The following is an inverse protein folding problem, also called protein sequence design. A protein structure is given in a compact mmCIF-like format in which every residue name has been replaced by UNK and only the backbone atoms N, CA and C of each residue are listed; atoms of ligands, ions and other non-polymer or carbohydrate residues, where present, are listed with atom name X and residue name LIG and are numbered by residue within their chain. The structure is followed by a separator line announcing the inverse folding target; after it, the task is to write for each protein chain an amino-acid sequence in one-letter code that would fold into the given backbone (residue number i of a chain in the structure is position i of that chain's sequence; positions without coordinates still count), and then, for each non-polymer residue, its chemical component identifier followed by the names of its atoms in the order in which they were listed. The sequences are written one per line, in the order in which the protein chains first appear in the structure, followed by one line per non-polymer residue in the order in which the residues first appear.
data_IF_653039660501
#
_entry.id   IF_653039660501
#
_cell.length_a   1.000
_cell.length_b   1.000
_cell.length_c   1.000
_cell.angle_alpha   90.00
_cell.angle_beta   90.00
_cell.angle_gamma   90.00
#
_symmetry.space_group_name_H-M   'P 1'
#
loop_
_entity.id
_entity.type
_entity.pdbx_description
1 polymer ?
#
# COMPACT_ATOMS: atom_id res chain seq x y z
N UNK A 1 -9.63 2.36 -8.45
CA UNK A 1 -10.03 1.02 -8.21
C UNK A 1 -10.12 0.19 -9.69
N UNK A 2 -9.22 -0.59 -9.48
CA UNK A 2 -9.14 -1.70 -10.88
C UNK A 2 -10.05 -2.41 -11.12
N UNK A 3 -11.24 -2.26 -12.36
CA UNK A 3 -11.87 -3.54 -12.49
C UNK A 3 -11.27 -5.04 -12.97
N UNK A 4 -12.62 -5.50 -12.51
CA UNK A 4 -12.32 -7.42 -12.71
C UNK A 4 -11.76 -7.51 -13.91
N UNK A 5 -10.94 -8.90 -14.26
CA UNK A 5 -10.51 -9.39 -15.11
C UNK A 5 -11.65 -10.04 -16.36
N UNK A 6 -12.68 -10.79 -15.97
CA UNK A 6 -13.48 -11.47 -16.43
C UNK A 6 -14.34 -9.91 -17.29
N UNK A 7 -14.77 -8.84 -16.61
CA UNK A 7 -15.46 -7.87 -17.09
C UNK A 7 -14.26 -7.42 -18.70
N UNK A 8 -12.74 -7.36 -18.36
CA UNK A 8 -11.73 -7.28 -18.91
C UNK A 8 -11.95 -7.97 -20.20
N UNK A 9 -11.70 -9.10 -20.35
CA UNK A 9 -12.00 -9.76 -21.53
C UNK A 9 -13.25 -9.91 -22.33
N UNK A 10 -14.51 -9.64 -21.70
CA UNK A 10 -16.09 -9.68 -22.20
C UNK A 10 -15.91 -8.51 -23.45
N UNK A 11 -14.86 -7.69 -22.59
CA UNK A 11 -14.96 -6.08 -23.41
C UNK A 11 -13.92 -5.96 -24.58
N UNK A 12 -12.93 -6.87 -24.31
CA UNK A 12 -11.96 -7.12 -25.87
C UNK A 12 -12.61 -8.13 -26.90
N UNK A 13 -13.19 -9.01 -26.08
CA UNK A 13 -14.16 -9.80 -27.05
C UNK A 13 -15.11 -9.38 -28.10
N UNK A 14 -15.82 -8.48 -27.18
CA UNK A 14 -17.17 -7.35 -27.87
C UNK A 14 -16.24 -7.25 -29.27
N UNK A 15 -14.70 -6.31 -28.45
CA UNK A 15 -13.99 -5.24 -29.61
C UNK A 15 -13.22 -6.70 -31.35
N UNK A 16 -13.18 -7.61 -30.68
CA UNK A 16 -12.85 -8.52 -31.86
C UNK A 16 -14.55 -9.04 -32.41
N UNK A 17 -15.53 -9.16 -32.03
CA UNK A 17 -16.44 -9.33 -33.18
C UNK A 17 -16.89 -7.75 -33.87
N UNK A 18 -15.97 -6.86 -34.06
CA UNK A 18 -16.21 -5.88 -34.40
C UNK A 18 -17.09 -4.64 -34.19
N UNK A 19 -17.31 -4.30 -32.70
CA UNK A 19 -18.20 -3.25 -31.81
C UNK A 19 -16.88 -2.23 -32.28
N UNK A 20 -17.44 -0.78 -31.82
CA UNK A 20 -17.00 0.25 -31.38
C UNK A 20 -16.47 0.56 -30.46
N UNK A 21 -15.44 0.73 -30.18
CA UNK A 21 -15.00 1.55 -28.79
C UNK A 21 -16.24 2.18 -28.05
N UNK A 22 -17.00 3.20 -28.52
CA UNK A 22 -18.17 3.86 -28.25
C UNK A 22 -18.90 3.39 -27.50
N UNK A 23 -19.39 2.19 -28.42
CA UNK A 23 -21.06 1.06 -28.24
C UNK A 23 -20.14 0.22 -27.61
N UNK A 24 -18.77 -0.22 -27.16
CA UNK A 24 -18.70 -1.33 -26.19
C UNK A 24 -19.14 -0.23 -24.97
N UNK A 25 -18.62 0.18 -24.92
CA UNK A 25 -17.93 1.48 -23.99
C UNK A 25 -19.53 2.03 -23.21
N UNK A 26 -20.28 1.91 -23.93
CA UNK A 26 -21.96 2.18 -23.21
C UNK A 26 -22.70 1.11 -23.07
N UNK A 27 -22.65 -0.13 -23.58
CA UNK A 27 -23.03 -1.62 -23.53
C UNK A 27 -22.51 -2.06 -22.12
N UNK A 28 -20.88 -1.88 -21.93
CA UNK A 28 -20.46 -2.33 -20.23
C UNK A 28 -20.39 -1.26 -19.52
N UNK A 29 -20.76 0.19 -19.71
CA UNK A 29 -21.17 1.09 -18.51
C UNK A 29 -19.63 1.47 -17.96
N UNK A 30 -18.61 1.52 -19.19
CA UNK A 30 -17.24 1.46 -18.49
C UNK A 30 -16.60 2.91 -19.23
N UNK A 31 -15.85 3.81 -18.77
CA UNK A 31 -15.70 5.15 -19.99
C UNK A 31 -14.68 4.68 -21.30
N UNK A 32 -15.38 5.36 -22.43
CA UNK A 32 -14.71 4.94 -23.28
C UNK A 32 -13.33 4.90 -23.43
N UNK A 33 -12.32 5.50 -22.81
CA UNK A 33 -10.92 5.82 -22.31
C UNK A 33 -10.22 4.51 -22.21
N UNK A 34 -11.14 4.07 -21.03
CA UNK A 34 -10.69 2.50 -20.48
C UNK A 34 -10.97 1.58 -21.77
N UNK A 35 -11.80 1.46 -22.17
CA UNK A 35 -11.58 0.37 -23.22
C UNK A 35 -10.74 0.68 -24.03
N UNK A 36 -10.53 1.91 -24.44
CA UNK A 36 -9.05 3.13 -25.73
C UNK A 36 -7.92 1.75 -24.65
N UNK A 37 -7.60 2.02 -23.38
CA UNK A 37 -6.32 1.91 -22.79
C UNK A 37 -6.49 0.27 -23.31
N UNK A 38 -7.75 -0.39 -22.84
CA UNK A 38 -7.55 -2.20 -22.68
C UNK A 38 -7.48 -2.75 -23.90
N UNK A 39 -7.65 -1.97 -25.23
CA UNK A 39 -7.68 -2.42 -26.47
C UNK A 39 -5.92 -2.37 -26.76
N UNK A 40 -5.11 -0.96 -25.78
CA UNK A 40 -3.41 -0.80 -25.98
C UNK A 40 -3.06 -1.62 -25.49
N UNK A 41 -3.54 -2.28 -24.18
CA UNK A 41 -2.93 -2.90 -23.34
C UNK A 41 -3.70 -4.29 -23.37
N UNK A 42 -3.73 -5.73 -23.87
CA UNK A 42 -5.05 -6.55 -23.30
C UNK A 42 -4.72 -7.36 -21.98
N UNK A 43 -3.50 -7.68 -21.56
CA UNK A 43 -3.10 -8.11 -20.80
C UNK A 43 -3.33 -7.26 -19.57
N UNK A 44 -4.21 -7.77 -18.35
CA UNK A 44 -3.84 -7.53 -16.99
C UNK A 44 -2.42 -6.88 -16.43
N UNK A 45 -1.96 -5.86 -16.29
CA UNK A 45 -0.77 -5.44 -16.13
C UNK A 45 -0.58 -6.16 -14.28
N UNK A 46 0.26 -6.67 -14.50
CA UNK A 46 0.66 -7.41 -12.91
C UNK A 46 0.34 -5.82 -11.81
N UNK A 47 -0.54 -5.94 -11.13
CA UNK A 47 -0.93 -5.26 -9.93
C UNK A 47 0.30 -4.87 -9.50
N UNK A 48 0.26 -3.22 -9.98
CA UNK A 48 1.36 -2.97 -9.10
C UNK A 48 2.15 -2.79 -7.60
N UNK A 49 2.75 -3.46 -6.96
CA UNK A 49 3.07 -3.74 -5.63
C UNK A 49 2.60 -2.69 -4.93
N UNK A 50 2.23 -2.95 -4.04
CA UNK A 50 1.48 -1.62 -3.00
C UNK A 50 3.09 -0.80 -2.53
N UNK A 51 2.56 0.31 -2.69
CA UNK A 51 4.00 1.04 -2.73
C UNK A 51 4.29 1.25 -1.28
N UNK A 52 5.96 0.63 -1.12
CA UNK A 52 6.15 0.63 0.62
C UNK A 52 6.84 1.74 0.71
N UNK A 53 6.45 2.14 1.49
CA UNK A 53 6.57 3.85 2.49
C UNK A 53 7.48 3.60 3.46
N UNK A 54 8.69 4.13 3.58
CA UNK A 54 9.57 3.98 4.41
C UNK A 54 8.98 4.84 5.64
N UNK A 55 9.52 5.12 6.94
CA UNK A 55 9.06 5.62 8.09
C UNK A 55 10.02 6.73 7.57
N UNK A 56 9.38 7.95 8.28
CA UNK A 56 10.01 9.00 7.91
C UNK A 56 10.99 9.86 9.71
N UNK A 57 10.18 9.35 10.83
CA UNK A 57 10.40 9.96 11.95
C UNK A 57 11.50 9.25 12.61
N UNK A 58 10.93 8.01 12.73
CA UNK A 58 11.56 6.63 13.62
C UNK A 58 12.49 5.87 12.86
N UNK A 59 14.07 6.42 12.93
CA UNK A 59 15.01 5.09 12.06
C UNK A 59 14.86 3.36 13.24
N UNK A 60 15.50 2.70 12.57
CA UNK A 60 15.42 1.48 13.16
C UNK A 60 16.45 1.17 14.30
N UNK A 61 17.53 2.23 13.74
CA UNK A 61 19.12 2.02 14.63
C UNK A 61 19.03 2.58 15.81
N UNK A 62 18.13 4.24 15.80
CA UNK A 62 18.17 5.17 16.80
C UNK A 62 17.01 4.23 17.60
N UNK A 63 15.87 3.79 17.15
CA UNK A 63 15.21 3.23 18.31
C UNK A 63 15.56 1.70 19.28
N UNK A 64 16.89 1.51 18.59
CA UNK A 64 17.48 0.37 18.89
C UNK A 64 18.25 0.79 20.40
N UNK A 65 19.27 1.68 19.82
CA UNK A 65 19.65 2.53 20.44
C UNK A 65 19.17 2.78 22.44
N UNK A 66 17.93 3.81 21.93
CA UNK A 66 17.18 4.28 22.75
C UNK A 66 16.44 3.25 24.03
N UNK A 67 16.38 2.10 22.94
CA UNK A 67 15.72 0.64 24.44
C UNK A 67 16.84 -0.23 24.38
N UNK A 68 18.50 -0.05 24.29
CA UNK A 68 19.36 -0.36 24.86
C UNK A 68 18.99 0.40 25.96
N UNK A 69 20.13 2.09 25.85
CA UNK A 69 20.30 2.74 26.49
C UNK A 69 19.37 3.27 27.71
N UNK A 70 17.83 2.92 27.58
CA UNK A 70 16.66 3.43 28.46
C UNK A 70 16.11 2.11 28.65
N UNK A 71 16.45 0.81 29.12
CA UNK A 71 15.61 -0.41 29.38
C UNK A 71 13.93 -0.53 30.03
N UNK A 72 13.88 0.23 31.05
CA UNK A 72 13.05 0.76 31.79
C UNK A 72 11.92 1.33 31.45
N UNK A 73 12.22 2.18 30.66
CA UNK A 73 11.49 3.97 30.15
C UNK A 73 10.17 3.49 29.44
N UNK A 74 8.82 3.93 29.81
CA UNK A 74 8.17 3.83 29.29
C UNK A 74 7.58 4.71 27.63
N UNK A 75 6.80 4.50 27.08
CA UNK A 75 6.88 4.88 25.90
C UNK A 75 6.50 6.58 25.79
N UNK A 76 5.90 6.96 26.73
CA UNK A 76 5.60 8.41 26.47
C UNK A 76 7.11 9.16 26.72
N UNK A 77 8.13 8.67 27.40
CA UNK A 77 9.15 9.07 28.04
C UNK A 77 10.07 9.28 26.38
N UNK A 78 10.16 7.63 25.89
CA UNK A 78 10.69 7.59 24.58
C UNK A 78 10.13 8.64 23.38
N UNK A 79 8.92 8.82 23.19
CA UNK A 79 8.06 9.16 22.49
C UNK A 79 8.88 10.90 22.54
N UNK A 80 8.64 11.29 23.45
CA UNK A 80 9.17 12.14 23.75
C UNK A 80 10.75 12.81 23.62
N UNK A 81 11.65 11.89 23.76
CA UNK A 81 12.79 12.19 22.62
C UNK A 81 13.17 12.07 21.25
N UNK A 82 12.12 11.53 20.80
CA UNK A 82 12.06 11.47 19.37
C UNK A 82 11.47 12.30 18.60
N UNK A 83 10.51 13.52 19.51
CA UNK A 83 9.91 14.49 19.28
C UNK A 83 8.16 13.91 18.43
N UNK A 84 7.63 12.60 19.19
CA UNK A 84 6.19 11.90 18.40
C UNK A 84 5.07 11.73 19.74
N UNK A 85 4.38 10.92 19.14
CA UNK A 85 3.76 10.03 20.16
C UNK A 85 3.93 8.93 20.41
N UNK A 86 3.26 8.76 21.77
CA UNK A 86 3.65 6.98 22.66
C UNK A 86 2.78 5.96 21.71
N UNK A 87 2.11 6.23 20.86
CA UNK A 87 1.60 5.26 19.88
C UNK A 87 1.95 5.04 18.78
N UNK A 88 3.24 6.19 18.60
CA UNK A 88 3.82 6.02 17.03
C UNK A 88 4.97 4.89 17.65
N UNK A 89 5.69 4.96 18.54
CA UNK A 89 6.78 4.42 19.37
C UNK A 89 6.63 3.12 19.25
N UNK A 90 5.01 2.59 19.99
CA UNK A 90 4.62 1.19 19.94
C UNK A 90 4.78 0.49 18.84
N UNK A 91 4.30 1.58 17.40
CA UNK A 91 3.64 1.15 16.05
C UNK A 91 5.38 0.73 15.37
N UNK A 92 6.36 1.73 15.51
CA UNK A 92 7.63 1.38 14.99
C UNK A 92 8.48 0.21 16.03
N UNK A 93 7.94 -0.39 17.24
CA UNK A 93 8.36 -1.64 18.31
C UNK A 93 7.88 -2.78 17.56
N UNK A 94 6.71 -2.65 16.77
CA UNK A 94 5.87 -3.27 16.34
C UNK A 94 6.49 -3.82 14.51
N UNK A 95 6.37 -3.06 14.43
CA UNK A 95 7.10 -2.80 12.85
C UNK A 95 8.75 -3.34 12.74
N UNK A 96 9.58 -3.43 13.83
CA UNK A 96 10.50 -3.84 13.59
C UNK A 96 11.00 -4.97 14.54
N UNK A 97 10.31 -5.44 15.57
CA UNK A 97 10.31 -6.61 15.98
C UNK A 97 11.04 -6.60 16.77
N UNK A 98 11.10 -5.47 17.66
CA UNK A 98 11.83 -5.08 18.61
C UNK A 98 11.04 -5.00 20.27
N UNK A 99 11.19 -6.53 20.66
CA UNK A 99 10.93 -6.58 22.19
C UNK A 99 11.51 -7.12 23.51
N UNK A 100 11.14 -6.11 24.38
CA UNK A 100 12.45 -6.14 25.43
C UNK A 100 10.97 -6.44 27.08
N UNK A 101 11.66 -7.58 27.66
CA UNK A 101 11.15 -8.02 29.00
C UNK A 101 11.46 -6.43 29.91
N UNK A 102 10.94 -6.17 30.63
CA UNK A 102 11.14 -5.68 32.18
C UNK A 102 11.84 -6.55 32.76
N UNK A 103 12.84 -6.38 33.23
CA UNK A 103 13.85 -7.69 34.69
C UNK A 103 13.67 -5.92 35.52
N UNK A 104 13.00 -6.12 36.65
CA UNK A 104 13.38 -5.24 37.67
C UNK A 104 14.26 -5.34 38.22
#
# INVERSE_FOLDING_TARGET
MAYSTDLRQKVLEKLEQGCSIRQTAALSGIHFTTVRNWKKQPLPTTPKPPQVRPPKKISKEALLADVEAHPTDYLHERAARFGCTAPSIRQALIRYGISRKKTA
#
